data_IF_741006334679
#
_entry.id   IF_741006334679
#
_cell.length_a   1.000
_cell.length_b   1.000
_cell.length_c   1.000
_cell.angle_alpha   90.00
_cell.angle_beta   90.00
_cell.angle_gamma   90.00
#
_symmetry.space_group_name_H-M   'P 1'
#
loop_
_entity.id
_entity.type
_entity.pdbx_description
1 polymer ?
#
# COMPACT_ATOMS: atom_id res chain seq x y z
N UNK A 1 -1.34 -2.17 4.33
CA UNK A 1 -2.59 -3.28 3.85
C UNK A 1 -2.76 -3.31 2.28
N UNK A 2 -3.34 -3.96 1.99
CA UNK A 2 -3.61 -3.82 0.53
C UNK A 2 -4.86 -4.70 0.47
N UNK A 3 -5.63 -3.88 -0.19
CA UNK A 3 -7.03 -4.01 -0.49
C UNK A 3 -7.54 -4.06 -1.73
N UNK A 4 -8.41 -5.40 -2.06
CA UNK A 4 -8.81 -5.62 -3.79
C UNK A 4 -10.04 -5.01 -3.76
N UNK A 5 -9.94 -3.92 -5.06
CA UNK A 5 -10.74 -3.36 -5.16
C UNK A 5 -11.35 -3.49 -6.92
N UNK A 6 -12.19 -2.92 -7.25
CA UNK A 6 -12.73 -2.82 -8.81
C UNK A 6 -11.83 -2.19 -9.54
N UNK A 7 -11.28 -2.93 -9.76
CA UNK A 7 -9.70 -2.30 -11.05
C UNK A 7 -8.88 -2.52 -10.82
N UNK A 8 -8.49 -3.30 -9.23
CA UNK A 8 -7.10 -3.21 -9.08
C UNK A 8 -6.59 -3.17 -7.49
N UNK A 9 -5.73 -3.11 -7.21
CA UNK A 9 -5.45 -2.79 -5.87
C UNK A 9 -5.20 -1.88 -5.28
N UNK A 10 -5.57 -1.43 -4.14
CA UNK A 10 -5.10 -0.02 -3.13
C UNK A 10 -4.42 -0.90 -1.70
N UNK A 11 -3.31 0.36 -1.86
CA UNK A 11 -2.71 0.47 -0.67
C UNK A 11 -2.84 1.51 0.40
N UNK A 12 -3.62 0.53 1.38
CA UNK A 12 -4.23 1.27 2.68
C UNK A 12 -3.41 1.12 4.27
N UNK A 13 -3.09 2.52 4.99
CA UNK A 13 -2.30 2.47 6.24
C UNK A 13 -2.99 1.03 7.00
N UNK A 14 -2.16 1.14 8.39
CA UNK A 14 -2.47 0.03 8.99
C UNK A 14 -3.68 -0.28 9.51
N UNK A 15 -4.33 0.97 9.98
CA UNK A 15 -5.90 1.04 10.20
C UNK A 15 -6.25 0.75 8.87
N UNK A 16 -6.03 1.19 7.67
CA UNK A 16 -7.23 1.03 6.69
C UNK A 16 -7.87 2.21 6.22
N UNK A 17 -7.66 3.04 7.25
CA UNK A 17 -8.52 4.87 6.90
C UNK A 17 -7.48 5.79 6.41
N UNK A 18 -6.61 5.50 5.91
CA UNK A 18 -5.75 6.59 4.82
C UNK A 18 -4.96 5.45 3.62
N UNK A 19 -4.90 6.25 2.66
CA UNK A 19 -5.03 5.95 1.01
C UNK A 19 -3.22 5.88 0.63
N UNK A 20 -2.66 5.17 0.90
CA UNK A 20 -1.36 5.39 0.73
C UNK A 20 -0.91 5.68 -0.56
N UNK A 21 -1.64 4.60 -1.48
CA UNK A 21 -1.54 4.67 -2.67
C UNK A 21 -2.50 3.94 -3.51
N UNK A 22 -2.16 3.72 -4.89
CA UNK A 22 -3.13 3.11 -6.03
C UNK A 22 -4.55 3.93 -6.01
N UNK A 23 -5.55 3.11 -7.06
CA UNK A 23 -4.97 1.49 -7.41
C UNK A 23 -4.32 1.10 -8.30
N UNK A 24 -3.54 0.10 -8.00
CA UNK A 24 -2.60 -0.65 -8.94
C UNK A 24 -3.49 -2.18 -9.96
N UNK A 25 -2.60 -1.88 -10.95
CA UNK A 25 -3.34 -3.00 -11.48
C UNK A 25 -2.78 -4.41 -11.12
N UNK A 26 -1.98 -4.23 -10.30
CA UNK A 26 -1.53 -6.04 -9.88
C UNK A 26 -0.93 -5.30 -7.98
N UNK A 27 -1.41 -6.71 -8.08
CA UNK A 27 -1.02 -7.02 -6.45
C UNK A 27 0.44 -6.44 -6.15
N UNK A 28 1.18 -7.01 -7.04
CA UNK A 28 2.81 -7.10 -6.96
C UNK A 28 3.17 -5.37 -6.79
N UNK A 29 2.30 -4.60 -7.59
CA UNK A 29 2.88 -3.14 -7.47
C UNK A 29 1.97 -2.66 -6.37
N UNK A 30 1.46 -3.11 -5.97
CA UNK A 30 0.60 -2.53 -4.41
C UNK A 30 1.36 -3.22 -3.28
N UNK A 31 2.05 -4.35 -3.25
CA UNK A 31 3.04 -4.58 -2.37
C UNK A 31 3.92 -3.89 -2.49
N UNK A 32 4.47 -3.58 -3.73
CA UNK A 32 5.81 -2.80 -3.63
C UNK A 32 5.64 -1.63 -2.84
N UNK A 33 4.36 -1.19 -3.29
CA UNK A 33 4.39 0.17 -2.82
C UNK A 33 4.21 0.60 -1.68
N UNK A 34 3.83 -0.97 -0.66
CA UNK A 34 3.67 -0.91 1.05
C UNK A 34 4.28 -0.92 1.48
N UNK A 35 5.67 -2.00 0.74
CA UNK A 35 6.91 -2.09 1.26
C UNK A 35 7.82 -1.09 1.56
N UNK A 36 7.72 -0.08 0.60
CA UNK A 36 8.50 1.39 0.88
C UNK A 36 7.99 2.26 1.95
N UNK A 37 6.59 2.59 1.55
CA UNK A 37 5.81 3.19 2.65
C UNK A 37 6.32 2.72 4.18
N UNK A 38 5.94 1.27 4.86
CA UNK A 38 6.85 0.51 5.46
C UNK A 38 8.15 0.80 5.93
N UNK A 39 9.09 1.17 4.97
CA UNK A 39 10.42 1.08 5.30
C UNK A 39 10.80 2.81 5.81
N UNK A 40 10.01 3.39 4.91
CA UNK A 40 9.93 4.94 5.81
C UNK A 40 9.28 4.76 6.89
N UNK A 41 8.53 4.39 7.14
CA UNK A 41 7.89 4.24 8.95
C UNK A 41 8.85 3.47 9.58
N UNK A 42 9.43 2.60 9.16
CA UNK A 42 10.44 1.57 10.20
C UNK A 42 12.12 2.29 10.12
N UNK A 43 12.13 3.00 9.57
CA UNK A 43 13.17 3.74 9.58
C UNK A 43 13.73 4.57 10.89
N UNK A 44 14.94 3.90 11.46
CA UNK A 44 15.20 4.47 12.24
C UNK A 44 16.20 5.01 12.38
N UNK A 45 15.91 5.93 12.08
CA UNK A 45 16.88 7.02 12.07
C UNK A 45 18.72 6.54 12.11
#
# INVERSE_FOLDING_TARGET
MIKKVEGGYKVLSENGKKNLGGPYKTKKEAEKRLRQVEFFKHKKG
#
